data_IF_957274156380
#
_entry.id   IF_957274156380
#
_cell.length_a   1.000
_cell.length_b   1.000
_cell.length_c   1.000
_cell.angle_alpha   90.00
_cell.angle_beta   90.00
_cell.angle_gamma   90.00
#
_symmetry.space_group_name_H-M   'P 1'
#
loop_
_entity.id
_entity.type
_entity.pdbx_description
1 polymer ?
#
# COMPACT_ATOMS: atom_id res chain seq x y z
N UNK A 1 -86.25 -31.04 1.66
CA UNK A 1 -84.98 -30.66 0.88
C UNK A 1 -83.62 -31.71 0.66
N UNK A 2 -82.78 -31.28 -0.43
CA UNK A 2 -81.99 -32.14 -0.89
C UNK A 2 -80.96 -32.91 -0.77
N UNK A 3 -80.85 -34.17 -1.04
CA UNK A 3 -79.53 -34.81 -0.76
C UNK A 3 -78.85 -34.96 -1.99
N UNK A 4 -77.96 -34.20 -1.30
CA UNK A 4 -76.58 -33.68 -2.49
C UNK A 4 -75.99 -35.11 -2.91
N UNK A 5 -76.55 -35.66 -4.17
CA UNK A 5 -76.04 -36.83 -4.64
C UNK A 5 -74.49 -36.24 -5.19
N UNK A 6 -73.85 -36.35 -4.58
CA UNK A 6 -71.98 -36.65 -5.41
C UNK A 6 -71.59 -38.00 -6.20
N UNK A 7 -71.87 -37.58 -7.70
CA UNK A 7 -71.54 -38.32 -8.48
C UNK A 7 -69.93 -38.98 -8.43
N UNK A 8 -69.56 -39.70 -7.51
CA UNK A 8 -68.37 -40.33 -7.55
C UNK A 8 -68.22 -41.02 -8.65
N UNK A 9 -67.30 -40.31 -9.71
CA UNK A 9 -66.51 -40.88 -11.30
C UNK A 9 -66.13 -42.31 -10.59
N UNK A 10 -66.48 -43.33 -11.15
CA UNK A 10 -66.35 -44.83 -10.75
C UNK A 10 -65.50 -44.82 -12.12
N UNK A 11 -64.12 -44.30 -11.60
CA UNK A 11 -62.51 -45.12 -12.10
C UNK A 11 -62.35 -46.53 -12.18
N UNK A 12 -62.51 -47.17 -13.01
CA UNK A 12 -62.09 -48.73 -13.30
C UNK A 12 -60.97 -48.59 -13.69
N UNK A 13 -60.09 -48.38 -13.06
CA UNK A 13 -58.27 -48.49 -12.77
C UNK A 13 -58.00 -49.91 -12.67
N UNK A 14 -57.45 -50.65 -13.19
CA UNK A 14 -56.61 -51.47 -13.16
C UNK A 14 -55.50 -51.72 -12.07
N UNK A 15 -55.66 -51.51 -11.24
CA UNK A 15 -54.70 -51.20 -9.53
C UNK A 15 -54.23 -52.58 -9.53
N UNK A 16 -52.58 -52.92 -9.36
CA UNK A 16 -52.50 -54.24 -8.54
C UNK A 16 -52.87 -54.21 -7.18
N UNK A 17 -52.89 -55.67 -7.05
CA UNK A 17 -52.96 -55.99 -5.93
C UNK A 17 -52.53 -55.29 -4.55
N UNK A 18 -50.88 -54.28 -4.64
CA UNK A 18 -50.21 -53.69 -3.88
C UNK A 18 -50.87 -52.58 -3.90
N UNK A 19 -50.85 -51.93 -4.81
CA UNK A 19 -51.32 -50.43 -4.91
C UNK A 19 -53.12 -50.30 -4.15
N UNK A 20 -53.74 -51.40 -4.49
CA UNK A 20 -55.08 -51.38 -3.88
C UNK A 20 -55.41 -51.40 -2.58
N UNK A 21 -54.66 -52.20 -1.90
CA UNK A 21 -53.71 -52.56 -0.77
C UNK A 21 -53.30 -51.21 0.19
N UNK A 22 -52.88 -50.54 -0.69
CA UNK A 22 -52.45 -49.27 -0.29
C UNK A 22 -53.29 -48.16 -0.08
N UNK A 23 -54.23 -47.95 -1.19
CA UNK A 23 -55.13 -47.26 -0.98
C UNK A 23 -56.60 -47.45 -0.14
N UNK A 24 -56.21 -48.47 0.44
CA UNK A 24 -57.49 -48.92 1.57
C UNK A 24 -56.99 -49.01 2.93
N UNK A 25 -55.54 -48.70 3.08
CA UNK A 25 -54.37 -48.26 4.17
C UNK A 25 -55.26 -47.13 4.38
N UNK A 26 -54.84 -46.03 3.06
CA UNK A 26 -54.78 -44.62 3.17
C UNK A 26 -56.18 -44.05 3.45
N UNK A 27 -57.60 -45.09 2.28
CA UNK A 27 -58.78 -44.60 3.32
C UNK A 27 -58.84 -44.92 4.62
N UNK A 28 -58.81 -46.26 5.44
CA UNK A 28 -58.66 -45.98 6.70
C UNK A 28 -57.63 -44.74 7.79
N UNK A 29 -56.46 -44.77 6.85
CA UNK A 29 -55.84 -43.38 7.73
C UNK A 29 -56.51 -42.46 7.62
N UNK A 30 -57.71 -41.99 6.65
CA UNK A 30 -58.53 -40.47 6.19
C UNK A 30 -59.23 -40.93 7.30
N UNK A 31 -60.60 -42.03 7.37
CA UNK A 31 -61.17 -42.24 8.22
C UNK A 31 -60.90 -41.83 9.96
N UNK A 32 -59.80 -42.08 10.24
CA UNK A 32 -58.75 -42.35 11.93
C UNK A 32 -58.75 -40.28 12.04
N UNK A 33 -59.38 -39.76 11.45
CA UNK A 33 -58.87 -38.02 11.15
C UNK A 33 -57.38 -37.35 10.79
N UNK A 34 -56.33 -38.59 9.97
CA UNK A 34 -55.39 -38.00 9.34
C UNK A 34 -55.65 -37.27 7.93
N UNK A 35 -55.03 -36.45 7.83
CA UNK A 35 -55.06 -35.35 6.31
C UNK A 35 -54.39 -36.31 5.37
N UNK A 36 -55.39 -36.17 3.61
CA UNK A 36 -55.14 -36.93 2.59
C UNK A 36 -53.66 -37.54 2.39
N UNK A 37 -52.36 -36.60 2.88
CA UNK A 37 -51.27 -36.41 2.43
C UNK A 37 -50.88 -37.26 3.39
N UNK A 38 -50.78 -37.04 4.88
CA UNK A 38 -50.17 -38.11 5.73
C UNK A 38 -50.69 -39.36 5.76
N UNK A 39 -52.25 -39.87 5.41
CA UNK A 39 -53.23 -40.76 5.11
C UNK A 39 -51.93 -41.74 4.11
N UNK A 40 -51.79 -40.83 2.92
CA UNK A 40 -51.16 -41.41 1.95
C UNK A 40 -49.49 -41.97 1.99
N UNK A 41 -48.60 -41.29 3.05
CA UNK A 41 -47.44 -41.30 3.64
C UNK A 41 -47.46 -42.83 4.90
N UNK A 42 -48.82 -42.98 5.74
CA UNK A 42 -49.09 -44.19 6.23
C UNK A 42 -49.25 -45.17 5.60
N UNK A 43 -50.07 -45.19 4.35
CA UNK A 43 -49.83 -46.34 3.37
C UNK A 43 -48.51 -46.92 2.84
N UNK A 44 -47.92 -45.62 2.40
CA UNK A 44 -46.49 -46.01 1.77
C UNK A 44 -45.69 -46.45 2.77
N UNK A 45 -46.45 -46.88 4.32
CA UNK A 45 -45.49 -47.24 5.36
C UNK A 45 -43.79 -46.32 5.61
N UNK A 46 -44.54 -45.00 4.99
CA UNK A 46 -43.33 -43.76 5.35
C UNK A 46 -43.73 -42.89 6.74
N UNK A 47 -42.94 -42.31 7.46
CA UNK A 47 -43.67 -41.44 8.86
C UNK A 47 -44.39 -40.24 8.33
N UNK A 48 -45.63 -39.86 8.63
CA UNK A 48 -46.26 -38.78 8.52
C UNK A 48 -45.34 -37.41 8.79
N UNK A 49 -45.07 -36.50 7.88
CA UNK A 49 -44.72 -35.26 7.94
C UNK A 49 -43.04 -35.49 7.92
N UNK A 50 -42.30 -36.65 7.71
CA UNK A 50 -40.98 -36.56 7.41
C UNK A 50 -40.41 -36.37 6.34
N UNK A 51 -41.36 -35.96 5.04
CA UNK A 51 -41.10 -34.86 4.23
C UNK A 51 -40.78 -33.61 4.47
N UNK A 52 -41.73 -33.43 5.23
CA UNK A 52 -42.04 -31.88 5.75
C UNK A 52 -40.91 -31.46 6.58
N UNK A 53 -40.56 -32.54 7.79
CA UNK A 53 -39.27 -32.34 8.38
C UNK A 53 -37.73 -32.25 7.51
N UNK A 54 -37.47 -33.33 6.96
CA UNK A 54 -36.83 -33.27 6.07
C UNK A 54 -36.33 -31.83 5.06
N UNK A 55 -37.55 -31.17 4.59
CA UNK A 55 -37.79 -29.89 3.68
C UNK A 55 -36.95 -29.13 4.52
N UNK A 56 -37.31 -28.86 5.80
CA UNK A 56 -37.33 -27.53 6.97
C UNK A 56 -35.58 -27.72 7.14
N UNK A 57 -35.21 -28.82 7.21
CA UNK A 57 -33.66 -29.23 7.61
C UNK A 57 -32.86 -29.16 6.20
N UNK A 58 -33.01 -29.01 5.04
CA UNK A 58 -32.88 -28.44 4.38
C UNK A 58 -32.37 -27.25 3.81
N UNK A 59 -33.15 -26.78 4.10
CA UNK A 59 -33.68 -24.64 4.27
C UNK A 59 -33.04 -24.83 5.49
N UNK A 60 -32.95 -25.28 6.81
CA UNK A 60 -31.94 -24.66 7.67
C UNK A 60 -30.28 -24.89 6.99
N UNK A 61 -29.86 -25.76 6.65
CA UNK A 61 -28.71 -26.36 6.11
C UNK A 61 -28.15 -25.19 4.73
N UNK A 62 -29.28 -24.81 4.45
CA UNK A 62 -28.82 -23.94 3.08
C UNK A 62 -28.16 -22.50 3.61
N UNK A 63 -29.21 -22.19 4.59
CA UNK A 63 -29.33 -20.89 5.22
C UNK A 63 -27.62 -20.82 6.06
N UNK A 64 -27.72 -21.94 6.81
CA UNK A 64 -26.27 -22.01 7.67
C UNK A 64 -24.83 -21.80 6.19
N UNK A 65 -24.98 -22.40 5.40
CA UNK A 65 -24.18 -22.62 4.36
C UNK A 65 -23.82 -21.35 3.09
N UNK A 66 -24.91 -20.76 3.17
CA UNK A 66 -24.83 -18.87 3.27
C UNK A 66 -23.81 -18.34 3.78
N UNK A 67 -24.35 -18.49 4.97
CA UNK A 67 -23.99 -18.09 6.13
C UNK A 67 -22.40 -18.09 6.23
N UNK A 68 -21.90 -19.53 6.52
CA UNK A 68 -20.32 -20.00 6.29
C UNK A 68 -19.68 -19.73 5.02
N UNK A 69 -19.99 -19.92 3.67
CA UNK A 69 -19.89 -18.72 2.37
C UNK A 69 -19.69 -17.69 3.06
N UNK A 70 -20.20 -16.56 3.12
CA UNK A 70 -19.72 -15.11 3.53
C UNK A 70 -18.94 -14.99 4.14
N UNK A 71 -19.11 -15.59 5.40
CA UNK A 71 -18.02 -15.40 6.63
C UNK A 71 -16.47 -15.83 5.72
N UNK A 72 -16.42 -17.15 5.30
CA UNK A 72 -15.25 -17.67 4.24
C UNK A 72 -14.89 -16.45 3.67
N UNK A 73 -15.87 -16.19 2.81
CA UNK A 73 -15.27 -14.77 1.61
C UNK A 73 -14.45 -13.61 2.20
N UNK A 74 -15.24 -13.03 3.60
CA UNK A 74 -15.04 -11.72 4.49
C UNK A 74 -13.20 -12.47 5.30
N UNK A 75 -13.60 -13.65 5.67
CA UNK A 75 -12.22 -14.19 6.28
C UNK A 75 -11.02 -14.42 5.01
N UNK A 76 -11.22 -14.51 4.05
CA UNK A 76 -10.39 -14.74 2.63
C UNK A 76 -9.84 -13.52 2.29
N UNK A 77 -10.48 -12.14 2.50
CA UNK A 77 -10.15 -10.65 2.08
C UNK A 77 -9.56 -10.49 3.49
N UNK A 78 -9.87 -11.21 4.46
CA UNK A 78 -8.84 -10.62 5.73
C UNK A 78 -7.88 -11.00 5.47
N UNK A 79 -7.20 -12.27 5.08
CA UNK A 79 -5.89 -12.61 4.92
C UNK A 79 -5.05 -12.49 4.03
N UNK A 80 -5.86 -11.68 3.00
CA UNK A 80 -5.05 -11.45 1.86
C UNK A 80 -4.78 -10.09 2.20
N UNK A 81 -5.65 -8.92 2.87
CA UNK A 81 -5.07 -8.01 3.18
C UNK A 81 -3.82 -7.64 4.41
N UNK A 82 -4.12 -8.82 5.22
CA UNK A 82 -2.89 -9.09 5.67
C UNK A 82 -1.89 -10.09 5.57
N UNK A 83 -1.89 -10.48 4.39
CA UNK A 83 -0.35 -10.78 3.41
C UNK A 83 -0.20 -9.42 2.87
N UNK A 84 -0.94 -8.52 2.10
CA UNK A 84 -0.16 -7.65 1.72
C UNK A 84 0.22 -6.72 2.89
N UNK A 85 -0.27 -6.37 3.97
CA UNK A 85 0.62 -5.73 4.95
C UNK A 85 1.23 -5.92 5.69
N UNK A 86 1.57 -7.74 5.62
CA UNK A 86 2.58 -8.62 6.05
C UNK A 86 4.49 -8.58 4.96
N UNK A 87 3.65 -8.00 3.95
CA UNK A 87 4.56 -8.03 2.51
C UNK A 87 5.22 -6.35 2.53
N UNK A 88 4.33 -5.06 2.71
CA UNK A 88 5.06 -4.07 3.01
C UNK A 88 5.90 -3.49 4.23
N UNK A 89 5.54 -4.65 5.18
CA UNK A 89 6.25 -4.83 6.43
C UNK A 89 7.49 -5.00 6.15
N UNK A 90 7.73 -6.47 5.61
CA UNK A 90 9.15 -7.23 5.20
C UNK A 90 9.67 -6.07 4.41
N UNK A 91 9.20 -5.45 2.94
CA UNK A 91 10.17 -4.52 2.54
C UNK A 91 10.81 -3.24 3.33
N UNK A 92 9.65 -2.49 3.98
CA UNK A 92 10.40 -1.88 5.01
C UNK A 92 11.47 -2.26 5.93
N UNK A 93 11.60 -3.04 6.50
CA UNK A 93 12.06 -3.91 7.44
C UNK A 93 13.85 -4.16 6.49
N UNK A 94 13.65 -4.93 5.70
CA UNK A 94 14.64 -4.75 4.56
C UNK A 94 15.48 -3.60 4.14
N UNK A 95 14.69 -2.47 3.96
CA UNK A 95 15.24 -0.90 3.86
C UNK A 95 16.08 -0.57 5.47
N UNK A 96 15.25 -0.60 6.30
CA UNK A 96 16.00 -0.47 8.09
C UNK A 96 17.25 -1.54 7.95
N UNK A 97 17.19 -2.16 7.15
CA UNK A 97 18.92 -2.95 7.61
C UNK A 97 19.52 -2.60 6.70
N UNK A 98 19.32 -1.89 5.57
CA UNK A 98 20.57 -1.17 4.60
C UNK A 98 20.68 -0.06 4.98
N UNK A 99 19.48 0.78 5.68
CA UNK A 99 19.65 1.89 6.25
C UNK A 99 20.85 1.86 7.58
N UNK A 100 20.94 0.69 8.44
CA UNK A 100 21.61 0.56 9.64
C UNK A 100 23.09 -0.02 9.27
N UNK A 101 23.43 -0.67 8.39
CA UNK A 101 24.04 -0.88 7.41
C UNK A 101 25.43 0.38 6.74
N UNK A 102 24.62 1.07 6.14
CA UNK A 102 25.18 3.01 5.75
C UNK A 102 25.61 3.70 7.10
N UNK A 103 24.23 3.16 8.04
CA UNK A 103 25.14 4.32 9.37
C UNK A 103 26.22 4.10 9.75
N UNK A 104 26.07 1.95 9.98
CA UNK A 104 27.68 1.69 10.84
C UNK A 104 28.83 1.80 9.40
N UNK A 105 29.08 2.07 8.16
CA UNK A 105 29.70 2.64 7.23
C UNK A 105 29.74 3.68 7.06
N UNK A 106 29.09 4.61 7.31
CA UNK A 106 29.37 6.17 7.12
C UNK A 106 30.09 6.42 9.07
N UNK A 107 29.67 5.86 10.34
CA UNK A 107 30.02 5.65 11.20
C UNK A 107 32.15 5.60 11.66
N UNK A 108 32.27 4.08 10.65
CA UNK A 108 33.52 3.32 10.29
C UNK A 108 34.19 4.38 9.74
N UNK A 109 33.95 4.92 8.16
CA UNK A 109 34.38 6.08 7.40
C UNK A 109 35.24 7.18 8.21
N UNK A 110 33.78 7.87 9.15
CA UNK A 110 34.49 8.64 10.18
C UNK A 110 35.35 8.75 11.06
N UNK A 111 35.23 7.53 11.84
CA UNK A 111 36.19 7.46 12.26
C UNK A 111 37.58 7.65 11.71
N UNK A 112 37.51 7.10 10.72
CA UNK A 112 38.88 6.61 10.08
C UNK A 112 39.67 8.33 9.71
N UNK A 113 38.43 9.09 9.01
CA UNK A 113 38.75 10.49 8.24
C UNK A 113 39.63 11.22 9.88
N UNK A 114 38.80 11.02 11.21
CA UNK A 114 39.01 12.03 12.03
C UNK A 114 40.19 11.25 12.90
N UNK A 115 41.61 11.18 12.22
CA UNK A 115 42.69 10.68 13.02
C UNK A 115 43.80 12.39 13.54
N UNK A 116 42.77 11.63 14.72
CA UNK A 116 43.80 13.12 15.44
C UNK A 116 44.81 13.50 15.93
N UNK A 117 45.77 12.32 15.60
CA UNK A 117 47.15 11.67 16.44
C UNK A 117 47.91 12.27 16.32
N UNK A 118 47.70 13.32 15.25
CA UNK A 118 49.19 14.54 14.84
C UNK A 118 49.04 15.58 15.38
N UNK A 119 47.36 15.69 15.98
CA UNK A 119 46.78 17.45 15.79
C UNK A 119 47.55 17.84 17.47
N UNK A 120 47.75 19.11 17.86
CA UNK A 120 47.99 19.58 19.10
C UNK A 120 46.96 19.60 19.73
N UNK A 121 47.11 19.32 21.12
CA UNK A 121 45.94 18.90 22.08
C UNK A 121 45.05 19.94 21.93
N UNK A 122 45.09 20.74 21.88
CA UNK A 122 44.34 22.59 22.10
C UNK A 122 43.34 22.26 20.86
N UNK A 123 44.15 22.26 19.31
CA UNK A 123 42.84 21.93 18.31
C UNK A 123 41.99 20.31 18.93
N UNK A 124 42.56 19.37 19.02
CA UNK A 124 41.46 17.88 19.70
C UNK A 124 40.61 18.54 20.44
N UNK A 125 40.87 19.31 21.81
CA UNK A 125 39.95 19.28 22.82
C UNK A 125 38.87 20.31 22.00
N UNK A 126 39.29 21.18 20.85
CA UNK A 126 38.46 22.40 20.38
C UNK A 126 37.22 21.44 19.64
N UNK A 127 37.84 20.57 19.02
CA UNK A 127 37.02 19.89 17.83
C UNK A 127 36.01 18.86 18.82
N UNK A 128 36.73 18.08 19.80
CA UNK A 128 35.70 17.48 20.60
C UNK A 128 34.11 18.62 21.18
N UNK A 129 35.23 19.52 21.60
CA UNK A 129 33.75 20.45 22.00
C UNK A 129 32.70 20.71 21.15
N UNK A 130 33.03 21.10 19.94
CA UNK A 130 32.43 21.49 18.76
C UNK A 130 31.74 20.24 18.72
N UNK A 131 32.27 19.11 18.78
CA UNK A 131 31.49 18.04 18.33
C UNK A 131 30.06 17.28 19.46
N UNK A 132 30.60 17.78 20.47
CA UNK A 132 29.55 17.90 21.77
C UNK A 132 28.45 18.85 21.87
N UNK A 133 28.92 20.00 21.18
CA UNK A 133 27.72 21.06 20.67
C UNK A 133 27.02 20.58 20.04
N UNK A 134 27.19 20.60 18.82
CA UNK A 134 26.79 19.62 17.82
C UNK A 134 25.28 18.63 17.97
N UNK A 135 26.01 17.44 18.49
CA UNK A 135 25.62 16.37 19.25
C UNK A 135 24.43 16.80 20.11
N UNK A 136 24.42 18.26 20.77
CA UNK A 136 23.32 18.43 21.60
C UNK A 136 22.51 19.01 20.59
N UNK A 137 22.65 19.53 19.47
CA UNK A 137 21.54 20.15 18.45
C UNK A 137 22.19 21.81 18.05
N UNK A 138 23.20 21.97 18.63
CA UNK A 138 23.64 23.27 18.04
C UNK A 138 24.23 23.04 16.50
N UNK A 139 23.93 24.47 15.81
CA UNK A 139 24.50 24.34 14.15
C UNK A 139 25.55 24.81 14.17
N UNK A 140 25.76 22.84 13.28
CA UNK A 140 27.47 22.65 12.87
C UNK A 140 27.75 23.82 12.08
N UNK A 141 27.69 25.04 11.60
CA UNK A 141 28.34 25.62 11.18
C UNK A 141 28.91 26.92 12.07
N UNK A 142 28.32 27.18 12.63
CA UNK A 142 28.11 28.20 13.58
C UNK A 142 29.49 27.58 14.80
N UNK A 143 29.16 26.31 14.96
CA UNK A 143 30.07 25.49 16.11
C UNK A 143 31.43 25.09 15.37
N UNK A 144 31.73 25.15 14.29
CA UNK A 144 32.88 24.84 13.58
C UNK A 144 33.39 26.10 13.03
N UNK A 145 32.78 26.87 12.78
CA UNK A 145 33.57 28.17 12.89
C UNK A 145 34.04 29.09 13.72
N UNK A 146 33.40 29.08 15.29
CA UNK A 146 33.92 29.02 16.35
C UNK A 146 34.65 28.66 17.47
N UNK A 147 35.04 27.36 16.35
CA UNK A 147 35.95 26.34 17.57
C UNK A 147 37.42 26.64 16.34
N UNK A 148 37.25 26.97 14.95
CA UNK A 148 38.39 27.83 13.93
C UNK A 148 38.79 29.18 14.77
N UNK A 149 38.29 29.67 15.54
CA UNK A 149 38.01 30.99 16.06
C UNK A 149 38.10 32.13 15.06
N UNK A 150 37.19 31.72 13.63
CA UNK A 150 36.25 32.78 12.89
C UNK A 150 35.13 32.88 13.61
N UNK A 151 34.91 34.26 13.19
CA UNK A 151 33.60 34.87 13.72
C UNK A 151 32.54 34.95 11.99
N UNK A 152 31.26 34.11 12.27
CA UNK A 152 30.85 33.40 11.46
C UNK A 152 30.18 34.98 10.30
N UNK A 153 29.83 36.20 11.04
CA UNK A 153 29.43 37.51 10.50
C UNK A 153 30.31 37.98 9.61
N UNK A 154 31.45 37.60 10.01
CA UNK A 154 32.81 38.28 9.30
C UNK A 154 33.16 36.93 8.13
N UNK A 155 32.85 35.60 8.04
CA UNK A 155 33.02 34.53 7.21
C UNK A 155 31.79 34.84 5.74
N UNK A 156 30.39 34.95 6.68
CA UNK A 156 29.28 35.36 5.90
C UNK A 156 29.22 36.62 4.95
N UNK A 157 29.75 37.31 5.23
CA UNK A 157 30.03 38.88 4.79
C UNK A 157 30.98 38.86 3.72
N UNK A 158 32.29 38.13 4.10
CA UNK A 158 33.62 37.70 2.92
C UNK A 158 33.08 36.72 1.89
N UNK A 159 32.14 35.88 2.16
CA UNK A 159 31.63 35.32 0.99
C UNK A 159 30.38 35.91 0.11
N UNK A 160 29.92 36.69 0.81
CA UNK A 160 29.04 37.66 -0.12
C UNK A 160 29.52 38.77 -0.75
N UNK A 161 30.52 38.98 -0.53
CA UNK A 161 31.72 39.94 -1.35
C UNK A 161 32.32 39.23 -2.26
N UNK A 162 32.66 37.97 -2.06
CA UNK A 162 33.40 36.95 -3.42
C UNK A 162 32.28 36.48 -4.07
N UNK A 163 30.91 36.34 -3.98
CA UNK A 163 29.51 36.43 -4.92
C UNK A 163 29.91 37.32 -5.72
N UNK A 164 29.51 38.86 -5.27
CA UNK A 164 29.73 40.07 -5.90
C UNK A 164 30.56 40.24 -6.78
N UNK A 165 31.96 39.70 -6.21
CA UNK A 165 33.29 39.84 -6.99
C UNK A 165 32.78 38.61 -8.06
N UNK A 166 32.89 37.55 -7.99
CA UNK A 166 32.46 36.48 -8.95
C UNK A 166 31.29 37.05 -10.10
N UNK A 167 30.42 37.32 -9.95
CA UNK A 167 29.05 37.86 -10.72
C UNK A 167 30.15 39.28 -11.73
N UNK A 168 30.55 40.13 -10.91
CA UNK A 168 31.24 41.13 -11.27
C UNK A 168 32.05 40.68 -12.73
N UNK A 169 33.35 39.86 -12.20
CA UNK A 169 33.77 39.19 -13.02
C UNK A 169 33.21 38.64 -14.40
N UNK A 170 32.48 37.73 -14.11
CA UNK A 170 32.00 37.30 -15.30
C UNK A 170 30.51 38.30 -16.27
N UNK A 171 30.55 39.21 -15.40
CA UNK A 171 29.51 40.69 -16.47
C UNK A 171 30.56 41.15 -17.23
N UNK A 172 32.26 41.35 -16.52
CA UNK A 172 33.20 41.99 -17.47
C UNK A 172 33.80 41.09 -18.09
N UNK A 173 33.90 39.59 -18.17
CA UNK A 173 34.46 38.93 -19.41
C UNK A 173 33.47 38.40 -20.68
N UNK A 174 31.65 38.68 -20.29
CA UNK A 174 31.23 39.16 -20.66
C UNK A 174 31.13 39.97 -21.74
N UNK A 175 31.54 41.57 -21.35
CA UNK A 175 31.56 42.44 -21.58
C UNK A 175 32.59 42.94 -22.58
N UNK A 176 33.68 42.33 -22.00
CA UNK A 176 34.97 41.89 -22.56
C UNK A 176 34.68 41.16 -24.40
N UNK A 177 34.21 40.01 -24.10
CA UNK A 177 34.19 39.21 -25.18
C UNK A 177 33.81 39.88 -26.57
N UNK A 178 33.30 41.09 -26.66
CA UNK A 178 33.10 42.13 -28.21
C UNK A 178 34.76 42.46 -28.59
N UNK A 179 35.82 43.04 -27.29
CA UNK A 179 36.61 43.32 -27.87
C UNK A 179 37.49 42.65 -28.13
N UNK A 180 37.59 41.52 -27.58
CA UNK A 180 38.65 40.16 -27.49
C UNK A 180 38.40 39.38 -28.71
N UNK A 181 37.07 39.42 -29.62
CA UNK A 181 37.04 38.85 -30.74
C UNK A 181 37.33 40.39 -31.79
N UNK A 182 37.26 41.40 -31.85
CA UNK A 182 37.88 42.47 -32.69
C UNK A 182 39.47 42.27 -32.76
N UNK A 183 39.94 41.86 -31.56
CA UNK A 183 41.68 42.11 -31.07
C UNK A 183 42.18 40.88 -32.32
N UNK A 184 41.33 39.99 -31.73
CA UNK A 184 41.47 38.09 -32.56
C UNK A 184 41.06 38.46 -33.88
N UNK A 185 40.44 38.73 -34.49
CA UNK A 185 40.26 39.26 -35.87
C UNK A 185 41.29 40.15 -36.64
N UNK A 186 42.35 40.65 -36.19
CA UNK A 186 43.28 41.73 -36.54
C UNK A 186 43.15 43.11 -36.26
N UNK A 187 42.67 43.54 -35.07
CA UNK A 187 42.55 44.75 -34.29
C UNK A 187 41.60 45.58 -35.45
N UNK A 188 40.93 46.72 -34.61
CA UNK A 188 40.06 47.26 -34.32
C UNK A 188 40.18 48.18 -36.16
N UNK A 189 40.87 48.38 -36.43
CA UNK A 189 40.90 48.18 -37.61
C UNK A 189 40.58 47.77 -38.84
N UNK A 190 40.88 46.51 -38.95
CA UNK A 190 40.51 45.10 -40.20
C UNK A 190 39.15 44.95 -39.73
N UNK A 191 38.58 44.86 -38.37
CA UNK A 191 37.23 44.92 -37.88
C UNK A 191 36.19 45.93 -38.91
N UNK A 192 36.57 47.76 -38.70
CA UNK A 192 36.06 48.76 -39.11
C UNK A 192 35.83 48.22 -41.27
N UNK A 193 36.81 48.10 -41.52
CA UNK A 193 37.24 47.38 -43.20
C UNK A 193 35.94 46.31 -43.09
N UNK A 194 35.95 45.58 -42.83
CA UNK A 194 35.11 44.28 -43.01
C UNK A 194 33.90 44.79 -43.01
N UNK A 195 33.16 45.46 -41.85
CA UNK A 195 32.11 45.80 -41.89
C UNK A 195 31.43 47.13 -42.55
N UNK A 196 32.46 47.80 -43.08
CA UNK A 196 32.04 49.20 -44.54
C UNK A 196 31.83 48.44 -45.74
N UNK A 197 32.29 46.85 -45.66
CA UNK A 197 32.51 46.22 -47.32
C UNK A 197 31.27 44.93 -47.40
N UNK A 198 30.59 45.32 -46.00
CA UNK A 198 29.55 44.05 -45.78
C UNK A 198 29.40 42.78 -45.26
N UNK A 199 30.68 42.35 -45.08
CA UNK A 199 31.31 41.25 -44.53
C UNK A 199 31.81 41.09 -43.16
N UNK A 200 30.74 40.89 -42.55
CA UNK A 200 29.94 40.38 -41.36
C UNK A 200 29.68 38.86 -41.53
#
# INVERSE_FOLDING_TARGET
>A
MNKSNSNLVNCNLQVSPALARRFRKAVQAEENGHDPRNALMIAADCKPNQITLLRARVEELSFDLDVSENEHAQLNLKVHQSADELSIANSKLGELKKAKEQIVQLEETLSRSVNMQDLPNKVVNRLRTAVDQIVVGDDPKTTLLAAADYDRHVVDEAMSAVERLRSNVKNLEVAATPLRDVLGSGGIKAWIARRVLGLG
#
